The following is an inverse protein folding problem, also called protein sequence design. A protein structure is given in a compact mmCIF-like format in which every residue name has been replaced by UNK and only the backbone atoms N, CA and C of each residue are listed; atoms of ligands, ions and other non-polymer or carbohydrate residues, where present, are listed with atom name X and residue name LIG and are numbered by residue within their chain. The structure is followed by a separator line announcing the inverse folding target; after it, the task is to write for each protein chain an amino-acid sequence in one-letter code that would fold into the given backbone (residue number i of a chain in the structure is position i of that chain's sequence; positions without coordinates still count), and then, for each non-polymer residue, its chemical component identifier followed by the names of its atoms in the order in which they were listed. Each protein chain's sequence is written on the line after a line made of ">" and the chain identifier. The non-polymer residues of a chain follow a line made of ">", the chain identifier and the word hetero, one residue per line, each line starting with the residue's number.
data_IF_398007696559
#
_entry.id   IF_398007696559
#
_cell.length_a   1.000
_cell.length_b   1.000
_cell.length_c   1.000
_cell.angle_alpha   90.00
_cell.angle_beta   90.00
_cell.angle_gamma   90.00
#
_symmetry.space_group_name_H-M   'P 1'
#
loop_
_entity.id
_entity.type
_entity.pdbx_description
1 polymer ?
#
# COMPACT_ATOMS: atom_id res chain seq x y z
N UNK A 1 -28.04 52.13 1.23
CA UNK A 1 -27.54 53.50 1.73
C UNK A 1 -25.78 53.58 2.49
N UNK A 2 -24.94 53.65 1.55
CA UNK A 2 -23.70 54.28 2.08
C UNK A 2 -22.56 53.77 2.55
N UNK A 3 -21.43 53.52 2.59
CA UNK A 3 -20.64 53.52 1.72
C UNK A 3 -18.86 52.89 1.68
N UNK A 4 -18.54 51.90 0.49
CA UNK A 4 -17.48 52.53 -0.10
C UNK A 4 -16.03 52.83 0.69
N UNK A 5 -14.86 52.83 0.23
CA UNK A 5 -13.81 53.15 0.42
C UNK A 5 -12.29 52.27 0.61
N UNK A 6 -11.93 51.78 -0.53
CA UNK A 6 -10.63 50.99 -1.12
C UNK A 6 -9.60 52.71 -1.30
N UNK A 7 -8.50 52.68 -0.46
CA UNK A 7 -7.34 52.86 -0.98
C UNK A 7 -6.01 52.57 -0.83
N UNK A 8 -5.68 52.05 -2.25
CA UNK A 8 -4.28 52.05 -2.59
C UNK A 8 -2.67 52.43 -2.20
N UNK A 9 -1.66 51.45 -3.02
CA UNK A 9 -0.15 51.74 -1.84
C UNK A 9 0.90 50.69 -2.80
N UNK A 10 1.23 50.62 -3.83
CA UNK A 10 2.35 49.61 -3.97
C UNK A 10 3.63 50.80 -3.86
N UNK A 11 4.81 49.71 -3.65
CA UNK A 11 6.30 50.22 -4.22
C UNK A 11 7.32 49.08 -3.50
N UNK A 12 8.04 48.87 -4.70
CA UNK A 12 9.36 48.26 -4.96
C UNK A 12 10.08 49.60 -5.39
N UNK A 13 11.89 49.31 -4.82
CA UNK A 13 12.77 48.76 -5.16
C UNK A 13 13.86 48.25 -5.18
N UNK A 14 14.25 47.30 -5.75
CA UNK A 14 15.76 46.66 -5.98
C UNK A 14 17.31 47.29 -5.18
N UNK A 15 18.04 46.78 -4.41
CA UNK A 15 19.31 45.59 -5.10
C UNK A 15 20.24 45.52 -4.42
N UNK A 16 20.99 44.28 -5.11
CA UNK A 16 22.32 44.59 -5.10
C UNK A 16 23.04 43.75 -3.59
N UNK A 17 23.66 43.17 -3.44
CA UNK A 17 24.70 42.52 -3.04
C UNK A 17 25.42 41.17 -3.35
N UNK A 18 26.25 40.93 -4.53
CA UNK A 18 27.18 39.54 -4.51
C UNK A 18 27.78 39.95 -3.32
N UNK A 19 28.35 38.82 -2.63
CA UNK A 19 29.85 38.65 -2.59
C UNK A 19 30.41 37.25 -2.90
N UNK A 20 31.16 37.23 -3.73
CA UNK A 20 32.24 35.66 -3.97
C UNK A 20 33.33 36.21 -3.35
N UNK A 21 34.31 35.59 -3.04
CA UNK A 21 35.81 34.78 -3.01
C UNK A 21 36.32 33.88 -1.77
N UNK A 22 37.21 33.15 -1.73
CA UNK A 22 37.27 31.92 -1.83
C UNK A 22 38.44 31.38 -1.37
N UNK A 23 38.31 29.99 -0.84
CA UNK A 23 39.68 28.56 -0.33
C UNK A 23 39.63 28.39 0.70
N UNK A 24 39.72 27.30 1.11
CA UNK A 24 40.60 26.24 1.55
C UNK A 24 40.65 25.04 1.14
N UNK A 25 41.45 24.57 -0.02
CA UNK A 25 41.29 22.93 -0.12
C UNK A 25 42.47 21.98 0.45
N UNK A 26 42.12 21.97 1.95
CA UNK A 26 42.74 20.67 2.91
C UNK A 26 42.66 19.10 1.83
N UNK A 27 43.52 18.67 1.09
CA UNK A 27 44.03 17.26 0.93
C UNK A 27 44.01 16.79 2.03
N UNK A 28 43.46 15.73 2.49
CA UNK A 28 43.17 14.88 3.31
C UNK A 28 43.94 13.38 2.35
N UNK A 29 45.36 13.38 3.18
CA UNK A 29 45.76 12.04 2.62
C UNK A 29 44.71 10.66 3.62
N UNK A 30 44.72 9.61 2.63
CA UNK A 30 44.40 8.54 3.49
C UNK A 30 45.21 7.63 4.11
N UNK A 31 44.86 8.04 5.19
CA UNK A 31 45.73 6.67 6.38
C UNK A 31 45.29 5.50 6.01
N UNK A 32 46.25 4.70 5.40
CA UNK A 32 46.29 3.50 5.26
C UNK A 32 46.23 2.74 6.92
N UNK A 33 44.43 1.97 6.39
CA UNK A 33 44.24 1.00 7.61
C UNK A 33 44.42 -0.19 7.22
N UNK A 34 45.21 -0.90 8.00
CA UNK A 34 45.62 -2.69 7.59
C UNK A 34 44.51 -3.21 7.90
N UNK A 35 44.42 -4.21 6.70
CA UNK A 35 43.36 -5.01 7.25
C UNK A 35 43.38 -6.19 7.59
N UNK A 36 42.83 -5.64 9.23
CA UNK A 36 42.75 -7.28 9.90
C UNK A 36 41.40 -7.99 9.18
N UNK A 37 41.72 -9.57 9.39
CA UNK A 37 40.79 -10.60 8.76
C UNK A 37 40.09 -10.63 9.08
N UNK A 38 38.52 -10.83 9.36
CA UNK A 38 37.72 -11.45 9.50
C UNK A 38 36.45 -11.83 8.72
N UNK A 39 36.47 -12.77 8.47
CA UNK A 39 34.87 -13.94 7.88
C UNK A 39 34.93 -13.78 6.34
N UNK A 40 34.80 -14.53 5.77
CA UNK A 40 34.10 -14.84 4.53
C UNK A 40 32.91 -14.10 4.16
N UNK A 41 32.76 -13.20 3.00
CA UNK A 41 31.70 -12.49 2.37
C UNK A 41 30.33 -12.98 2.83
N UNK A 42 29.74 -12.65 3.57
CA UNK A 42 27.97 -13.23 3.89
C UNK A 42 27.42 -13.12 2.39
N UNK A 43 27.59 -14.10 1.47
CA UNK A 43 26.75 -13.61 0.20
C UNK A 43 25.44 -13.37 0.07
N UNK A 44 24.76 -12.04 0.39
CA UNK A 44 23.50 -11.71 0.24
C UNK A 44 23.19 -11.81 -0.71
N UNK A 45 22.32 -13.18 -0.76
CA UNK A 45 20.84 -13.61 -2.17
C UNK A 45 19.68 -12.41 -2.17
N UNK A 46 20.07 -11.91 -3.80
CA UNK A 46 19.06 -11.04 -4.01
C UNK A 46 17.86 -11.54 -5.36
N UNK A 47 17.12 -11.25 -5.64
CA UNK A 47 15.86 -11.49 -6.64
C UNK A 47 16.25 -10.46 -7.48
N UNK A 48 17.12 -10.28 -8.82
CA UNK A 48 17.55 -8.83 -9.15
C UNK A 48 17.24 -8.89 -10.70
N UNK A 49 16.08 -7.68 -11.61
CA UNK A 49 15.79 -7.43 -12.54
C UNK A 49 17.17 -6.42 -13.29
N UNK A 50 17.13 -6.43 -14.14
CA UNK A 50 18.19 -5.80 -15.23
C UNK A 50 17.56 -4.91 -16.45
N UNK A 51 16.70 -5.38 -16.74
CA UNK A 51 15.65 -4.66 -17.51
C UNK A 51 13.73 -5.21 -17.55
N UNK A 52 13.00 -4.35 -17.76
CA UNK A 52 11.60 -4.57 -17.52
C UNK A 52 11.09 -5.86 -18.15
N UNK A 53 10.24 -6.57 -18.24
CA UNK A 53 9.83 -7.55 -18.42
C UNK A 53 8.69 -8.11 -18.01
N UNK A 54 8.91 -9.78 -18.92
CA UNK A 54 7.99 -10.65 -18.03
C UNK A 54 8.99 -10.79 -16.76
N UNK A 55 7.87 -11.08 -15.43
CA UNK A 55 9.11 -11.40 -14.53
C UNK A 55 9.82 -12.79 -14.55
N UNK A 56 8.88 -13.95 -15.16
CA UNK A 56 9.96 -15.48 -15.09
C UNK A 56 10.97 -15.17 -16.10
N UNK A 57 11.41 -14.31 -17.03
CA UNK A 57 12.73 -13.86 -18.06
C UNK A 57 13.60 -13.21 -17.23
N UNK A 58 12.97 -12.01 -16.69
CA UNK A 58 14.13 -11.08 -16.20
C UNK A 58 14.64 -11.11 -14.97
N UNK A 59 13.76 -11.62 -13.93
CA UNK A 59 14.31 -11.89 -12.51
C UNK A 59 15.16 -13.01 -12.22
N UNK A 60 16.82 -12.33 -11.91
CA UNK A 60 17.60 -13.81 -11.76
C UNK A 60 17.94 -13.74 -9.99
N UNK A 61 18.55 -14.85 -10.00
CA UNK A 61 18.95 -15.06 -8.67
C UNK A 61 20.36 -14.59 -8.47
N UNK A 62 20.87 -13.45 -7.52
CA UNK A 62 22.23 -13.29 -7.56
C UNK A 62 22.77 -13.29 -6.15
N UNK A 63 24.07 -13.45 -6.09
CA UNK A 63 25.48 -12.79 -5.06
C UNK A 63 25.24 -11.43 -4.83
N UNK A 64 25.10 -10.77 -3.93
CA UNK A 64 25.43 -8.79 -3.71
C UNK A 64 26.67 -9.24 -2.18
N UNK A 65 27.23 -8.19 -2.56
CA UNK A 65 27.90 -8.10 -1.55
C UNK A 65 27.22 -6.71 -0.51
N UNK A 66 27.54 -7.44 1.04
CA UNK A 66 26.31 -6.23 1.84
C UNK A 66 26.86 -5.28 2.05
N UNK A 67 26.18 -3.75 1.96
CA UNK A 67 26.94 -2.77 1.96
C UNK A 67 27.21 -2.65 3.24
N UNK A 68 28.18 -1.90 3.84
CA UNK A 68 28.69 -1.48 5.09
C UNK A 68 27.47 -0.83 5.87
N UNK A 69 27.25 -0.82 6.88
CA UNK A 69 26.44 0.07 8.01
C UNK A 69 26.81 1.62 8.08
N UNK A 70 26.18 2.86 7.32
CA UNK A 70 26.90 3.53 7.78
C UNK A 70 26.20 4.11 9.16
N UNK A 71 26.63 5.42 9.47
CA UNK A 71 25.92 5.79 10.82
C UNK A 71 24.32 5.70 10.97
N UNK A 72 23.74 6.37 10.29
CA UNK A 72 21.77 6.31 10.40
C UNK A 72 21.48 4.90 9.77
N UNK A 73 21.94 3.95 9.49
CA UNK A 73 21.71 3.06 8.52
C UNK A 73 21.38 1.64 9.44
N UNK A 74 20.50 0.75 9.22
CA UNK A 74 20.30 -0.42 9.56
C UNK A 74 20.02 -1.57 8.83
N UNK A 75 21.25 -2.45 9.18
CA UNK A 75 21.37 -3.74 8.72
C UNK A 75 20.12 -4.76 8.87
N UNK A 76 19.13 -5.45 7.77
CA UNK A 76 18.23 -6.15 8.24
C UNK A 76 18.37 -7.21 7.87
N UNK A 77 18.09 -8.78 8.31
CA UNK A 77 17.56 -9.68 7.73
C UNK A 77 15.80 -9.98 7.53
N UNK A 78 15.82 -9.90 6.06
CA UNK A 78 14.87 -10.30 5.63
C UNK A 78 13.89 -11.92 5.86
N UNK A 79 13.35 -11.76 6.94
CA UNK A 79 12.40 -13.11 7.48
C UNK A 79 11.27 -13.25 5.97
N UNK A 80 10.40 -12.87 5.53
CA UNK A 80 9.90 -13.25 4.50
C UNK A 80 9.51 -11.95 3.70
N UNK A 81 8.93 -12.19 2.21
CA UNK A 81 8.35 -11.33 1.32
C UNK A 81 7.26 -12.09 0.87
N UNK A 82 6.27 -11.28 0.54
CA UNK A 82 5.05 -12.10 -0.48
C UNK A 82 5.27 -11.32 -1.53
N UNK A 83 4.63 -12.13 -2.54
CA UNK A 83 4.82 -11.64 -4.00
C UNK A 83 3.43 -11.09 -4.39
N UNK A 84 3.25 -9.47 -4.56
CA UNK A 84 1.92 -8.87 -5.13
C UNK A 84 1.69 -8.64 -6.35
N UNK A 85 0.94 -8.17 -6.64
CA UNK A 85 0.50 -7.76 -8.01
C UNK A 85 1.08 -6.85 -8.46
N UNK A 86 1.30 -5.84 -7.54
CA UNK A 86 2.70 -4.46 -7.67
C UNK A 86 3.81 -5.12 -7.90
N UNK A 87 4.56 -5.38 -7.02
CA UNK A 87 5.39 -6.47 -7.79
C UNK A 87 5.52 -6.99 -9.09
N UNK A 88 5.13 -7.56 -9.39
CA UNK A 88 4.92 -8.10 -10.94
C UNK A 88 4.76 -6.47 -11.91
N UNK A 89 3.57 -5.99 -11.60
CA UNK A 89 3.80 -4.68 -12.59
C UNK A 89 4.93 -3.70 -12.32
N UNK A 90 5.59 -3.61 -11.65
CA UNK A 90 6.36 -2.64 -11.62
C UNK A 90 7.97 -3.30 -12.36
N UNK A 91 7.92 -4.60 -12.29
CA UNK A 91 9.11 -5.89 -13.26
C UNK A 91 9.05 -5.62 -14.09
N UNK A 92 7.14 -5.24 -14.90
CA UNK A 92 6.64 -5.17 -16.10
C UNK A 92 7.04 -3.86 -16.71
N UNK A 93 7.08 -2.97 -15.78
CA UNK A 93 7.35 -1.81 -16.60
C UNK A 93 6.12 -0.80 -16.49
N UNK A 94 5.07 -1.35 -15.74
CA UNK A 94 3.65 -0.71 -15.84
C UNK A 94 3.19 0.01 -14.24
N UNK A 95 3.80 0.43 -13.80
CA UNK A 95 3.59 0.60 -12.92
C UNK A 95 4.01 2.36 -12.05
N UNK A 96 3.32 3.17 -11.46
CA UNK A 96 3.66 4.49 -11.41
C UNK A 96 4.92 4.55 -10.49
N UNK A 97 5.58 3.58 -10.05
CA UNK A 97 6.73 4.12 -9.36
C UNK A 97 7.68 2.84 -9.54
N UNK A 98 8.76 3.54 -10.48
CA UNK A 98 9.77 2.53 -11.21
C UNK A 98 11.28 2.62 -10.48
N UNK A 99 11.55 1.62 -10.14
CA UNK A 99 13.25 1.58 -9.37
C UNK A 99 14.16 1.92 -10.51
N UNK A 100 15.41 2.34 -10.42
CA UNK A 100 16.57 2.64 -11.28
C UNK A 100 16.55 0.90 -11.18
N UNK A 101 17.17 0.72 -12.74
CA UNK A 101 18.02 -0.71 -13.19
C UNK A 101 19.17 -0.68 -12.76
N UNK A 102 19.70 -1.51 -12.48
CA UNK A 102 19.56 -2.73 -12.01
C UNK A 102 18.53 -2.84 -10.35
N UNK A 103 17.98 -3.44 -10.56
CA UNK A 103 16.81 -3.54 -9.00
C UNK A 103 16.45 -4.80 -8.50
N UNK A 104 16.09 -5.15 -7.09
CA UNK A 104 15.80 -5.87 -6.23
C UNK A 104 14.34 -5.95 -6.51
N UNK A 105 13.75 -7.03 -6.47
CA UNK A 105 12.81 -7.41 -6.29
C UNK A 105 11.69 -6.99 -5.07
N UNK A 106 10.24 -7.02 -5.14
CA UNK A 106 9.61 -7.03 -3.79
C UNK A 106 9.38 -5.82 -3.31
N UNK A 107 7.95 -5.26 -3.02
CA UNK A 107 8.29 -4.04 -2.53
C UNK A 107 7.36 -4.11 -0.84
N UNK A 108 7.10 -5.54 -0.22
CA UNK A 108 7.10 -5.68 0.91
C UNK A 108 7.44 -6.61 1.36
N UNK A 109 7.54 -6.76 2.38
CA UNK A 109 8.10 -8.01 3.71
C UNK A 109 8.50 -7.42 5.37
N UNK A 110 8.67 -8.52 5.97
CA UNK A 110 8.99 -7.99 7.44
C UNK A 110 10.74 -9.09 7.59
N UNK A 111 11.40 -8.02 8.06
CA UNK A 111 12.76 -8.42 8.18
C UNK A 111 13.37 -7.78 9.64
N UNK A 112 14.12 -9.01 10.41
CA UNK A 112 14.70 -8.69 11.42
C UNK A 112 15.62 -7.61 11.93
N UNK A 113 15.89 -6.45 12.58
CA UNK A 113 17.16 -5.41 12.85
C UNK A 113 18.29 -6.59 13.43
N UNK A 114 19.43 -6.62 12.64
CA UNK A 114 20.21 -7.32 13.06
C UNK A 114 21.64 -6.09 13.46
N UNK A 115 21.90 -5.19 12.95
CA UNK A 115 22.66 -4.26 13.67
C UNK A 115 22.22 -3.11 13.01
N UNK A 116 23.04 -1.66 13.95
CA UNK A 116 22.57 -0.48 13.71
C UNK A 116 23.52 0.62 14.07
N UNK A 117 23.58 1.19 12.73
CA UNK A 117 24.02 2.57 13.09
C UNK A 117 24.66 3.54 14.61
N UNK A 118 25.68 4.26 14.15
CA UNK A 118 25.49 5.14 16.00
C UNK A 118 24.90 5.87 16.02
N UNK A 119 24.22 6.43 15.23
CA UNK A 119 22.61 7.31 15.26
C UNK A 119 21.69 6.93 15.15
N UNK A 120 21.02 5.71 14.86
CA UNK A 120 19.80 5.15 14.66
C UNK A 120 19.22 5.06 16.54
N UNK A 121 18.42 5.56 16.16
CA UNK A 121 17.35 5.61 17.85
C UNK A 121 16.37 4.87 17.52
N UNK A 122 15.35 4.64 16.70
CA UNK A 122 14.25 4.69 16.64
C UNK A 122 13.99 2.54 16.60
N UNK A 123 14.98 2.04 16.33
CA UNK A 123 14.88 0.61 16.35
C UNK A 123 15.89 -0.19 16.65
N UNK A 124 16.23 -1.16 17.08
CA UNK A 124 17.10 -1.93 17.87
C UNK A 124 17.47 -3.03 17.30
N UNK A 125 18.40 -3.86 17.71
CA UNK A 125 18.78 -5.11 17.52
C UNK A 125 17.86 -6.18 17.77
N UNK A 126 17.73 -7.04 16.68
CA UNK A 126 16.35 -8.32 17.13
C UNK A 126 14.49 -7.41 16.82
N UNK A 127 14.57 -6.09 16.95
CA UNK A 127 12.79 -5.61 16.72
C UNK A 127 12.62 -5.94 15.23
N UNK A 128 11.53 -6.25 14.92
CA UNK A 128 10.78 -6.45 13.41
C UNK A 128 10.18 -5.10 12.78
N UNK A 129 10.86 -4.91 11.67
CA UNK A 129 10.67 -3.91 10.38
C UNK A 129 10.26 -4.10 8.93
N UNK A 130 9.15 -3.59 8.83
CA UNK A 130 8.83 -3.38 7.27
C UNK A 130 9.62 -2.12 6.73
N UNK A 131 9.43 -2.51 5.25
CA UNK A 131 9.38 -1.07 4.59
C UNK A 131 8.52 0.09 4.38
N UNK A 132 8.57 0.95 5.03
CA UNK A 132 7.70 2.57 5.15
C UNK A 132 7.38 2.72 3.61
N UNK A 133 8.07 2.60 2.61
CA UNK A 133 7.03 2.52 1.74
C UNK A 133 8.03 1.89 0.09
N UNK A 134 7.31 2.10 -1.31
CA UNK A 134 7.30 1.00 -1.95
C UNK A 134 8.75 1.17 -2.75
N UNK A 135 9.66 0.12 -3.15
CA UNK A 135 10.76 0.84 -4.03
C UNK A 135 12.19 0.17 -3.62
N UNK A 136 12.03 -0.43 -1.84
CA UNK A 136 13.10 -1.07 -1.16
C UNK A 136 13.63 -2.06 -1.92
N UNK A 137 12.92 -3.07 -2.48
CA UNK A 137 13.65 -4.16 -2.85
C UNK A 137 13.64 -5.29 -1.51
N UNK A 138 12.77 -5.87 -1.38
CA UNK A 138 12.59 -6.96 -0.47
C UNK A 138 12.89 -8.18 -0.30
N UNK A 139 12.89 -8.81 -2.19
CA UNK A 139 13.50 -10.20 -1.78
C UNK A 139 15.24 -10.33 -2.35
N UNK A 140 15.17 -10.15 -0.86
CA UNK A 140 16.57 -10.64 -1.14
C UNK A 140 16.80 -11.09 0.50
N UNK A 141 18.32 -11.73 1.07
CA UNK A 141 18.15 -12.36 2.38
C UNK A 141 18.68 -11.56 3.01
N UNK A 142 19.35 -10.23 3.25
CA UNK A 142 19.76 -9.41 3.73
C UNK A 142 19.98 -8.09 3.33
N UNK A 143 19.97 -6.42 4.16
CA UNK A 143 19.89 -5.82 3.47
C UNK A 143 20.25 -4.47 4.42
N UNK A 144 20.51 -2.94 4.03
CA UNK A 144 20.89 -2.56 4.43
C UNK A 144 20.22 -1.24 4.49
N UNK A 145 19.51 -0.55 5.14
CA UNK A 145 18.57 0.38 4.63
C UNK A 145 18.81 2.11 5.70
N UNK A 146 18.60 2.79 5.28
CA UNK A 146 18.32 3.85 6.16
C UNK A 146 17.12 3.67 6.99
N UNK A 147 17.12 4.32 8.18
CA UNK A 147 16.25 4.00 9.37
C UNK A 147 14.88 4.54 9.42
N UNK A 148 15.17 5.29 8.16
CA UNK A 148 13.96 6.17 7.87
C UNK A 148 13.26 5.57 6.56
N UNK A 149 13.37 4.64 6.17
CA UNK A 149 12.98 3.88 5.31
C UNK A 149 12.37 2.57 5.80
N UNK A 150 12.32 2.42 7.45
CA UNK A 150 11.89 1.49 8.06
C UNK A 150 10.59 1.62 8.77
N UNK A 151 9.81 1.04 9.00
CA UNK A 151 8.79 1.14 10.51
C UNK A 151 8.86 -0.40 11.36
N UNK A 152 8.95 0.15 12.65
CA UNK A 152 8.84 -1.02 13.73
C UNK A 152 7.20 -1.68 13.94
N UNK A 153 7.70 -3.14 13.65
CA UNK A 153 5.77 -3.61 13.71
C UNK A 153 6.37 -4.91 14.85
N UNK A 154 4.99 -4.64 15.77
CA UNK A 154 4.54 -6.28 16.48
C UNK A 154 5.71 -7.33 16.15
N UNK A 155 6.32 -8.15 17.22
CA UNK A 155 6.49 -8.89 16.79
C UNK A 155 5.69 -10.11 17.52
N UNK A 156 5.07 -10.15 18.28
CA UNK A 156 4.21 -10.99 18.95
C UNK A 156 2.99 -11.13 17.70
N UNK A 157 2.87 -10.91 16.56
CA UNK A 157 1.83 -11.53 16.01
C UNK A 157 3.13 -12.85 14.85
N UNK A 158 1.66 -13.58 14.11
CA UNK A 158 1.98 -14.45 13.40
C UNK A 158 3.00 -13.83 11.76
N UNK A 159 4.06 -14.50 11.82
CA UNK A 159 5.22 -13.80 10.69
C UNK A 159 4.54 -14.00 9.27
N UNK A 160 3.97 -14.41 9.09
CA UNK A 160 3.18 -14.55 7.93
C UNK A 160 1.69 -13.18 7.91
N UNK A 161 1.43 -12.76 8.85
CA UNK A 161 0.67 -11.08 8.94
C UNK A 161 1.99 -10.35 8.77
N UNK A 162 2.94 -10.20 9.82
CA UNK A 162 3.68 -9.22 9.71
C UNK A 162 4.21 -9.20 8.24
N UNK A 163 4.44 -10.45 7.76
CA UNK A 163 4.95 -10.08 6.32
C UNK A 163 3.91 -9.20 4.85
N UNK A 164 2.87 -9.24 5.37
CA UNK A 164 1.45 -8.52 4.78
C UNK A 164 0.68 -7.66 5.04
N UNK A 165 1.58 -7.44 6.56
CA UNK A 165 0.68 -6.16 6.73
C UNK A 165 0.88 -4.67 6.36
N UNK A 166 2.04 -4.14 5.23
CA UNK A 166 2.47 -2.95 5.17
C UNK A 166 1.75 -2.59 3.75
N UNK A 167 0.87 -3.77 3.12
CA UNK A 167 -0.05 -2.87 1.76
C UNK A 167 -1.53 -3.86 1.93
N UNK A 168 -1.76 -4.79 2.03
CA UNK A 168 -2.81 -4.90 1.42
C UNK A 168 -4.01 -4.56 2.98
N UNK A 169 -3.68 -5.13 4.31
CA UNK A 169 -4.65 -4.38 5.06
C UNK A 169 -4.53 -3.20 4.99
N UNK A 170 -3.16 -1.75 5.10
CA UNK A 170 -3.35 -0.69 5.16
C UNK A 170 -4.32 -0.04 3.80
N UNK A 171 -4.17 -1.24 2.32
CA UNK A 171 -5.14 -0.24 1.63
C UNK A 171 -6.75 -0.50 1.82
N UNK A 172 -7.29 -1.96 2.44
CA UNK A 172 -7.96 -1.80 3.00
C UNK A 172 -8.89 -1.16 3.82
N UNK A 173 -8.04 -0.72 4.80
CA UNK A 173 -8.42 0.50 5.80
C UNK A 173 -8.52 1.50 5.25
N UNK A 174 -7.50 2.12 4.73
CA UNK A 174 -7.57 3.31 4.65
C UNK A 174 -9.19 3.79 3.03
N UNK A 175 -9.08 2.71 2.06
CA UNK A 175 -10.15 2.73 1.80
C UNK A 175 -11.88 2.61 2.52
N UNK A 176 -11.49 2.37 3.49
CA UNK A 176 -12.94 2.51 4.19
C UNK A 176 -12.92 3.45 5.31
N UNK A 177 -11.94 4.37 5.20
CA UNK A 177 -11.85 5.29 6.32
C UNK A 177 -11.95 7.28 5.43
N UNK A 178 -10.92 6.77 4.21
CA UNK A 178 -10.73 8.32 3.92
C UNK A 178 -12.02 8.55 2.62
N UNK A 179 -12.57 7.71 2.40
CA UNK A 179 -13.76 8.29 1.05
C UNK A 179 -15.07 8.62 1.51
N UNK A 180 -15.31 7.92 2.69
CA UNK A 180 -17.08 7.69 3.02
C UNK A 180 -17.08 7.97 4.49
N UNK A 181 -17.87 8.60 5.39
CA UNK A 181 -18.50 8.76 6.35
C UNK A 181 -19.46 7.52 6.49
N UNK A 182 -18.85 6.00 6.85
CA UNK A 182 -19.56 4.91 7.30
C UNK A 182 -19.64 4.84 8.51
N UNK A 183 -21.09 4.53 9.39
CA UNK A 183 -21.03 4.16 10.17
C UNK A 183 -21.23 2.81 10.95
N UNK A 184 -21.49 2.33 11.63
CA UNK A 184 -22.14 0.84 12.21
C UNK A 184 -23.43 0.23 11.45
N UNK A 185 -23.85 -1.06 10.54
CA UNK A 185 -24.68 -0.94 10.01
C UNK A 185 -25.01 -0.75 8.34
N UNK A 186 -23.92 0.66 8.28
CA UNK A 186 -23.73 0.73 6.89
C UNK A 186 -23.26 -0.78 6.00
N UNK A 187 -23.60 -0.21 4.99
CA UNK A 187 -22.92 -1.19 3.52
C UNK A 187 -21.82 -1.10 2.70
N UNK A 188 -21.11 -1.96 2.82
CA UNK A 188 -19.60 -1.57 1.70
C UNK A 188 -20.25 -2.85 0.40
N UNK A 189 -19.87 -2.50 -0.71
CA UNK A 189 -19.80 -3.45 -2.00
C UNK A 189 -18.40 -3.62 -2.13
N UNK A 190 -18.20 -4.87 -2.61
CA UNK A 190 -16.15 -4.84 -3.21
C UNK A 190 -16.56 -6.18 -4.21
N UNK A 191 -15.13 -5.49 -5.29
CA UNK A 191 -15.48 -6.78 -5.86
C UNK A 191 -13.87 -7.83 -6.09
N UNK A 192 -13.57 -8.58 -6.55
CA UNK A 192 -12.36 -9.32 -5.94
C UNK A 192 -12.46 -9.59 -4.55
N UNK A 193 -13.25 -10.31 -4.17
CA UNK A 193 -13.47 -10.30 -2.55
C UNK A 193 -12.30 -11.24 -1.86
N UNK A 194 -12.08 -12.03 -2.69
CA UNK A 194 -11.13 -12.85 -2.57
C UNK A 194 -9.54 -12.61 -2.28
N UNK A 195 -9.10 -11.51 -2.87
CA UNK A 195 -8.02 -11.19 -2.71
C UNK A 195 -7.42 -10.97 -1.63
N UNK A 196 -6.45 -10.57 -0.95
CA UNK A 196 -5.58 -9.87 0.10
C UNK A 196 -6.45 -9.19 0.55
N UNK A 197 -6.41 -7.85 -0.15
CA UNK A 197 -7.15 -6.45 0.20
C UNK A 197 -8.61 -7.09 0.53
N UNK A 198 -9.12 -7.64 -0.50
CA UNK A 198 -10.86 -7.84 -0.53
C UNK A 198 -11.37 -8.68 0.97
N UNK A 199 -10.36 -9.48 1.54
CA UNK A 199 -10.39 -10.40 2.73
C UNK A 199 -9.69 -9.63 3.87
N UNK A 200 -9.20 -8.53 3.71
CA UNK A 200 -9.26 -7.52 4.87
C UNK A 200 -9.84 -6.40 4.90
N UNK A 201 -10.63 -6.11 3.78
CA UNK A 201 -12.03 -5.12 3.68
C UNK A 201 -13.06 -5.99 4.57
N UNK A 202 -13.12 -7.43 4.53
CA UNK A 202 -14.15 -8.01 5.39
C UNK A 202 -14.20 -7.74 6.69
N UNK A 203 -12.92 -8.64 7.28
CA UNK A 203 -12.41 -8.62 8.71
C UNK A 203 -12.39 -6.60 9.25
N UNK A 204 -12.08 -6.05 8.54
CA UNK A 204 -12.07 -4.67 9.00
C UNK A 204 -13.64 -4.05 9.46
N UNK A 205 -14.09 -4.55 7.75
CA UNK A 205 -15.73 -4.02 7.83
C UNK A 205 -16.20 -4.87 8.89
N UNK A 206 -16.21 -5.82 9.33
CA UNK A 206 -16.82 -6.92 10.37
C UNK A 206 -16.43 -6.04 11.71
N UNK A 207 -15.21 -5.52 12.16
CA UNK A 207 -14.73 -5.36 13.48
C UNK A 207 -15.55 -3.92 13.57
N UNK A 208 -15.57 -3.19 12.53
CA UNK A 208 -16.18 -1.58 12.47
C UNK A 208 -17.71 -1.93 12.11
N UNK A 209 -18.07 -3.03 12.20
CA UNK A 209 -19.96 -3.65 12.55
C UNK A 209 -20.45 -2.71 10.95
N UNK A 210 -19.53 -3.02 10.22
CA UNK A 210 -20.33 -2.16 8.90
C UNK A 210 -20.55 -3.65 7.98
N UNK A 211 -21.89 -3.89 7.41
CA UNK A 211 -22.64 -4.59 6.11
C UNK A 211 -21.59 -4.79 4.56
N UNK A 212 -21.39 -5.94 4.35
CA UNK A 212 -20.81 -6.35 3.50
C UNK A 212 -21.34 -7.13 2.29
N UNK A 213 -21.24 -6.62 0.94
CA UNK A 213 -21.31 -7.67 -0.24
C UNK A 213 -20.50 -7.53 -1.15
N UNK A 214 -19.78 -8.99 -0.97
CA UNK A 214 -18.40 -9.20 -1.46
C UNK A 214 -18.87 -9.97 -2.62
N UNK A 215 -18.42 -9.74 -3.53
CA UNK A 215 -18.40 -9.51 -4.71
C UNK A 215 -17.38 -10.72 -5.36
N UNK A 216 -17.71 -12.15 -5.77
CA UNK A 216 -16.51 -12.80 -6.19
C UNK A 216 -16.87 -13.35 -7.79
N UNK A 217 -15.71 -13.94 -8.16
CA UNK A 217 -15.59 -14.66 -9.47
C UNK A 217 -16.39 -16.20 -9.87
N UNK A 218 -17.26 -16.34 -10.49
CA UNK A 218 -17.74 -17.65 -11.01
C UNK A 218 -16.76 -18.76 -11.14
N UNK A 219 -17.09 -19.76 -10.09
CA UNK A 219 -16.08 -20.97 -10.15
C UNK A 219 -16.53 -22.00 -9.90
N UNK A 220 -16.04 -23.15 -10.01
CA UNK A 220 -16.74 -24.58 -9.77
C UNK A 220 -17.51 -25.03 -8.56
N UNK A 221 -16.15 -24.22 -7.88
CA UNK A 221 -16.07 -24.54 -5.79
C UNK A 221 -16.88 -23.58 -5.51
N UNK A 222 -17.45 -22.74 -5.86
CA UNK A 222 -17.96 -21.57 -5.13
C UNK A 222 -18.47 -21.08 -3.82
N UNK A 223 -18.92 -22.37 -3.37
CA UNK A 223 -19.39 -22.70 -2.20
C UNK A 223 -19.00 -22.89 -0.79
N UNK A 224 -17.47 -23.85 -1.28
CA UNK A 224 -16.24 -23.52 -0.23
C UNK A 224 -15.49 -21.82 -0.04
N UNK A 225 -15.43 -21.88 -1.20
CA UNK A 225 -15.15 -19.85 -1.08
C UNK A 225 -15.74 -19.31 -0.33
N UNK A 226 -17.38 -19.09 -0.66
CA UNK A 226 -18.20 -18.69 -0.09
C UNK A 226 -18.17 -18.72 1.69
N UNK A 227 -18.48 -19.94 2.00
CA UNK A 227 -18.34 -20.57 3.56
C UNK A 227 -16.77 -19.60 4.06
N UNK A 228 -15.78 -19.90 3.57
CA UNK A 228 -14.27 -19.41 4.05
C UNK A 228 -14.64 -17.78 3.77
N UNK A 229 -15.54 -17.03 2.96
CA UNK A 229 -15.35 -15.45 3.13
C UNK A 229 -16.15 -15.55 4.24
N UNK A 230 -17.65 -15.72 4.58
CA UNK A 230 -18.18 -15.95 5.90
C UNK A 230 -17.88 -16.02 6.72
N UNK A 231 -16.80 -17.08 7.17
CA UNK A 231 -16.12 -17.03 8.24
C UNK A 231 -14.82 -16.05 8.97
N UNK A 232 -14.74 -15.43 7.82
CA UNK A 232 -13.64 -14.26 8.16
C UNK A 232 -14.83 -12.71 8.35
N UNK A 233 -16.24 -12.99 8.71
CA UNK A 233 -17.45 -12.16 8.96
C UNK A 233 -17.72 -11.55 7.49
N UNK A 234 -18.11 -12.08 6.46
CA UNK A 234 -18.65 -11.45 5.46
C UNK A 234 -20.00 -11.81 5.18
N UNK A 235 -21.00 -10.50 5.19
CA UNK A 235 -22.46 -10.37 5.42
C UNK A 235 -22.74 -11.36 4.04
N UNK A 236 -22.34 -10.75 2.82
CA UNK A 236 -23.56 -11.59 1.79
C UNK A 236 -22.01 -11.94 0.84
N UNK A 237 -22.31 -12.72 0.41
CA UNK A 237 -20.99 -13.22 -0.65
C UNK A 237 -22.22 -13.66 -1.84
N UNK A 238 -21.68 -12.50 -3.14
CA UNK A 238 -22.37 -13.15 -4.79
C UNK A 238 -21.17 -13.37 -5.50
N UNK A 239 -21.91 -13.87 -6.43
CA UNK A 239 -21.17 -14.01 -7.91
C UNK A 239 -21.29 -12.78 -8.81
N UNK A 240 -20.28 -12.87 -9.62
CA UNK A 240 -20.43 -11.43 -10.72
C UNK A 240 -21.70 -11.67 -11.69
N UNK A 241 -22.19 -13.30 -11.92
CA UNK A 241 -23.25 -13.12 -12.59
C UNK A 241 -24.46 -13.08 -11.96
N UNK A 242 -24.75 -13.17 -10.43
CA UNK A 242 -25.65 -13.11 -9.60
C UNK A 242 -25.64 -11.66 -9.13
N UNK A 243 -24.74 -10.78 -9.52
CA UNK A 243 -24.47 -9.64 -9.39
C UNK A 243 -24.98 -8.77 -10.36
N UNK A 244 -25.16 -9.12 -11.49
CA UNK A 244 -26.25 -8.48 -12.76
C UNK A 244 -27.62 -9.37 -13.26
N UNK A 245 -27.92 -9.92 -12.62
CA UNK A 245 -29.25 -10.74 -12.04
C UNK A 245 -30.49 -9.24 -11.77
N UNK A 246 -31.55 -9.15 -12.46
CA UNK A 246 -32.59 -8.31 -12.05
C UNK A 246 -33.04 -7.86 -10.95
N UNK A 247 -33.29 -9.64 -9.93
CA UNK A 247 -33.12 -10.01 -8.71
C UNK A 247 -31.96 -9.71 -7.81
N UNK A 248 -31.12 -9.30 -7.77
CA UNK A 248 -30.56 -8.16 -7.12
C UNK A 248 -31.30 -7.16 -6.54
N UNK A 249 -32.33 -6.04 -7.19
CA UNK A 249 -32.85 -5.22 -6.97
C UNK A 249 -33.85 -5.17 -5.60
N UNK A 250 -34.02 -6.74 -5.41
CA UNK A 250 -34.66 -7.15 -4.88
C UNK A 250 -33.97 -7.69 -3.19
N UNK A 251 -32.96 -7.72 -3.28
CA UNK A 251 -32.01 -7.88 -2.12
C UNK A 251 -31.83 -6.65 -1.19
N UNK A 252 -32.08 -5.29 -2.34
CA UNK A 252 -31.66 -3.95 -1.55
C UNK A 252 -33.08 -3.61 -1.26
N UNK A 253 -33.84 -4.03 -0.84
CA UNK A 253 -35.46 -4.23 -0.17
C UNK A 253 -34.74 -4.09 1.36
N UNK A 254 -34.40 -5.07 1.99
CA UNK A 254 -33.80 -5.17 2.73
C UNK A 254 -32.26 -4.95 3.38
N UNK A 255 -31.50 -5.38 2.45
CA UNK A 255 -30.13 -4.45 3.00
C UNK A 255 -29.82 -2.98 2.31
N UNK A 256 -29.03 -2.24 3.26
CA UNK A 256 -29.05 -0.46 3.02
C UNK A 256 -28.11 -0.75 1.55
N UNK A 257 -28.86 0.39 0.73
CA UNK A 257 -27.26 0.24 -0.67
C UNK A 257 -26.29 0.67 -0.03
N UNK A 258 -25.46 0.85 -0.49
CA UNK A 258 -24.02 0.41 -0.15
C UNK A 258 -23.53 2.49 -0.57
N UNK A 259 -22.62 3.03 0.51
CA UNK A 259 -22.23 4.41 -0.05
C UNK A 259 -20.84 3.93 -0.49
N UNK A 260 -20.10 3.19 -0.16
CA UNK A 260 -19.47 2.97 -0.83
C UNK A 260 -18.66 1.82 -1.53
N UNK A 261 -17.83 1.71 -2.60
CA UNK A 261 -17.59 0.91 -3.38
C UNK A 261 -16.33 0.37 -4.04
N UNK A 262 -15.76 -0.72 -3.87
CA UNK A 262 -14.01 -1.11 -3.69
C UNK A 262 -14.24 -1.76 -5.22
N UNK A 263 -13.45 -1.60 -6.03
CA UNK A 263 -12.88 -1.78 -7.09
C UNK A 263 -11.17 -1.84 -7.55
N UNK A 264 -11.24 -3.84 -7.92
CA UNK A 264 -9.94 -3.84 -8.28
C UNK A 264 -9.94 -4.95 -9.80
N UNK A 265 -11.43 -4.84 -10.37
CA UNK A 265 -11.36 -5.62 -11.67
C UNK A 265 -11.65 -4.28 -12.74
N UNK A 266 -12.24 -3.29 -13.29
CA UNK A 266 -12.73 -2.62 -13.92
C UNK A 266 -13.51 -3.30 -14.97
N UNK A 267 -14.00 -2.69 -15.89
CA UNK A 267 -14.48 -3.16 -17.49
C UNK A 267 -16.22 -3.41 -16.95
N UNK A 268 -16.70 -4.49 -17.01
CA UNK A 268 -18.63 -4.03 -16.74
C UNK A 268 -18.54 -4.88 -15.34
N UNK A 269 -17.94 -5.66 -14.62
CA UNK A 269 -18.01 -5.93 -12.73
C UNK A 269 -17.81 -4.47 -12.35
N UNK A 270 -16.62 -3.42 -12.91
CA UNK A 270 -17.18 -2.28 -12.43
C UNK A 270 -18.39 -1.25 -12.71
N UNK A 271 -19.04 -1.50 -13.65
CA UNK A 271 -19.75 -0.70 -14.08
C UNK A 271 -21.36 -1.33 -13.56
N UNK A 272 -21.03 -2.83 -12.39
CA UNK A 272 -22.34 -3.27 -12.16
C UNK A 272 -22.42 -2.75 -10.11
N UNK A 273 -20.65 -3.01 -9.83
CA UNK A 273 -20.88 -2.09 -8.83
C UNK A 273 -21.76 -0.71 -8.48
N UNK A 274 -21.21 0.08 -9.65
CA UNK A 274 -21.73 1.89 -9.68
C UNK A 274 -23.52 1.55 -9.88
N UNK A 275 -23.48 0.28 -10.45
CA UNK A 275 -25.61 0.25 -10.37
C UNK A 275 -25.77 0.02 -9.06
N UNK A 276 -25.14 -0.42 -7.97
CA UNK A 276 -25.53 -0.89 -6.70
C UNK A 276 -25.62 0.70 -5.57
N UNK A 277 -24.63 0.91 -5.82
CA UNK A 277 -24.79 2.50 -4.92
C UNK A 277 -25.88 3.18 -4.90
N UNK A 278 -26.05 3.48 -3.20
CA UNK A 278 -26.70 4.94 -3.21
C UNK A 278 -26.66 6.17 -3.40
N UNK A 279 -27.19 6.65 -4.13
CA UNK A 279 -27.45 8.76 -4.36
C UNK A 279 -25.98 8.88 -4.02
N UNK A 280 -25.27 9.67 -4.48
CA UNK A 280 -23.76 10.84 -3.74
C UNK A 280 -22.50 9.78 -3.29
N UNK A 281 -23.03 8.08 -3.31
CA UNK A 281 -21.88 7.14 -3.19
C UNK A 281 -20.41 7.23 -4.19
N UNK A 282 -19.72 6.70 -3.64
CA UNK A 282 -17.96 6.71 -4.21
C UNK A 282 -17.87 5.37 -4.37
N UNK A 283 -17.12 4.79 -5.86
CA UNK A 283 -16.04 4.05 -6.00
C UNK A 283 -15.04 4.27 -6.11
N UNK A 284 -14.15 3.36 -5.60
CA UNK A 284 -12.54 3.61 -5.04
C UNK A 284 -12.20 2.53 -5.89
N UNK A 285 -11.63 3.09 -7.17
CA UNK A 285 -10.23 1.79 -7.75
C UNK A 285 -9.41 1.91 -6.94
N UNK A 286 -8.72 0.51 -7.10
CA UNK A 286 -6.94 0.36 -6.20
C UNK A 286 -6.17 -0.33 -7.12
N UNK A 287 -6.69 -1.16 -8.37
CA UNK A 287 -6.49 -1.54 -8.88
C UNK A 287 -7.26 -2.08 -10.44
N UNK A 288 -6.73 -2.89 -10.74
CA UNK A 288 -7.27 -3.72 -12.64
C UNK A 288 -6.74 -5.09 -13.01
N UNK A 289 -7.25 -5.75 -12.15
CA UNK A 289 -6.68 -7.46 -12.34
C UNK A 289 -7.36 -7.82 -13.86
N UNK A 290 -8.03 -6.99 -14.16
CA UNK A 290 -8.74 -7.64 -15.67
C UNK A 290 -8.27 -6.66 -17.19
N UNK A 291 -7.46 -5.88 -16.76
CA UNK A 291 -6.84 -5.18 -17.66
C UNK A 291 -7.32 -3.88 -18.16
N UNK A 292 -9.00 -4.12 -18.25
CA UNK A 292 -10.18 -3.12 -18.67
C UNK A 292 -10.07 -1.86 -17.77
N UNK A 293 -10.72 -0.82 -18.47
CA UNK A 293 -10.73 0.86 -17.67
C UNK A 293 -12.45 0.39 -17.28
N UNK A 294 -12.01 1.49 -16.65
CA UNK A 294 -13.45 1.89 -15.37
C UNK A 294 -14.76 2.06 -16.47
N UNK A 295 -15.31 1.95 -16.45
CA UNK A 295 -16.75 2.14 -17.70
C UNK A 295 -18.14 2.57 -16.43
N UNK A 296 -18.14 3.87 -16.73
CA UNK A 296 -19.42 4.55 -15.48
C UNK A 296 -20.53 5.14 -16.64
N UNK A 297 -21.41 4.59 -16.52
CA UNK A 297 -22.91 5.54 -17.35
C UNK A 297 -23.15 7.03 -16.91
N UNK A 298 -23.30 7.47 -17.81
CA UNK A 298 -23.60 9.25 -18.12
C UNK A 298 -24.59 9.17 -16.93
N UNK A 299 -25.42 8.39 -16.87
CA UNK A 299 -26.74 8.55 -16.19
C UNK A 299 -26.58 8.22 -14.72
N UNK A 300 -25.50 7.30 -14.40
CA UNK A 300 -25.53 7.09 -12.96
C UNK A 300 -24.20 8.08 -12.18
N UNK A 301 -23.69 8.68 -13.07
CA UNK A 301 -23.13 9.84 -12.77
C UNK A 301 -23.80 11.45 -12.29
N UNK A 302 -24.59 11.46 -13.52
CA UNK A 302 -25.86 12.96 -13.30
C UNK A 302 -26.53 12.31 -12.78
N UNK A 303 -27.64 11.34 -12.92
CA UNK A 303 -28.51 11.79 -11.51
C UNK A 303 -28.62 10.77 -10.52
N UNK A 304 -27.35 10.63 -9.84
CA UNK A 304 -27.21 9.38 -9.01
C UNK A 304 -25.87 10.34 -8.36
N UNK A 305 -25.26 11.18 -8.82
CA UNK A 305 -24.50 12.08 -8.21
C UNK A 305 -23.18 11.08 -7.95
N UNK A 306 -22.69 9.98 -8.14
CA UNK A 306 -21.83 9.32 -8.02
C UNK A 306 -20.57 9.26 -8.34
N UNK A 307 -19.64 9.14 -7.52
CA UNK A 307 -17.67 9.65 -7.92
C UNK A 307 -17.10 8.37 -8.05
N UNK A 308 -16.20 8.42 -8.78
CA UNK A 308 -15.15 7.69 -8.78
C UNK A 308 -14.05 8.57 -8.49
N UNK A 309 -13.43 7.39 -7.65
CA UNK A 309 -11.87 8.09 -7.33
C UNK A 309 -11.00 6.91 -7.55
N UNK A 310 -9.42 6.97 -7.14
CA UNK A 310 -8.54 6.42 -7.40
C UNK A 310 -7.33 6.13 -6.32
N UNK A 311 -7.48 5.14 -5.51
CA UNK A 311 -6.80 5.08 -4.21
C UNK A 311 -5.02 4.50 -4.69
N UNK A 312 -3.99 4.90 -4.30
CA UNK A 312 -2.88 4.48 -4.24
C UNK A 312 -1.91 4.40 -2.68
N UNK A 313 -1.92 3.40 -2.54
CA UNK A 313 -0.82 3.19 -1.24
C UNK A 313 0.24 3.93 -0.64
N UNK A 314 1.14 3.78 -1.85
CA UNK A 314 2.20 4.51 -1.74
C UNK A 314 2.16 5.82 -2.02
N UNK A 315 1.17 6.34 -2.86
CA UNK A 315 1.27 8.04 -2.72
C UNK A 315 0.56 8.39 -1.33
N UNK A 316 -0.53 7.45 -0.54
CA UNK A 316 -0.98 7.84 0.76
C UNK A 316 0.57 7.72 2.00
N UNK A 317 0.86 6.77 1.79
CA UNK A 317 2.26 7.02 2.54
C UNK A 317 3.40 7.98 2.23
N UNK A 318 3.36 8.40 1.14
CA UNK A 318 3.95 9.33 0.37
C UNK A 318 3.70 11.04 0.89
N UNK A 319 2.63 11.25 1.03
CA UNK A 319 2.02 12.40 1.57
C UNK A 319 2.05 12.08 2.75
N UNK A 320 1.90 11.01 3.80
CA UNK A 320 1.87 11.42 4.90
C UNK A 320 3.65 10.68 5.67
N UNK A 321 4.24 10.60 5.09
CA UNK A 321 5.75 10.20 5.53
C UNK A 321 6.28 10.83 6.75
N UNK A 322 5.65 12.73 6.57
CA UNK A 322 6.02 13.13 7.84
C UNK A 322 5.33 12.87 9.07
N UNK A 323 4.47 12.34 9.50
CA UNK A 323 3.44 11.76 10.44
C UNK A 323 3.91 9.96 10.94
N UNK A 324 4.75 10.17 11.13
CA UNK A 324 5.26 8.29 11.67
C UNK A 324 4.06 8.11 12.82
N UNK A 325 3.31 9.50 13.39
CA UNK A 325 2.61 8.91 14.62
C UNK A 325 1.10 8.40 13.97
N UNK A 326 0.46 8.40 12.97
CA UNK A 326 -0.51 8.36 12.36
C UNK A 326 -0.75 6.34 11.42
N UNK A 327 0.81 6.47 11.47
CA UNK A 327 0.91 5.30 10.99
C UNK A 327 1.24 3.91 11.80
N UNK A 328 1.65 4.73 12.79
CA UNK A 328 1.68 3.70 14.02
C UNK A 328 0.26 3.31 14.67
N UNK A 329 -0.30 4.68 14.16
CA UNK A 329 -2.04 4.45 14.92
C UNK A 329 -2.38 3.22 14.33
N UNK A 330 -2.57 3.60 12.79
CA UNK A 330 -3.20 3.02 11.89
C UNK A 330 -2.63 1.38 12.22
N UNK A 331 -1.39 1.13 11.94
CA UNK A 331 -0.99 -0.49 12.62
C UNK A 331 -1.49 -1.30 13.93
N UNK A 332 -1.18 -0.28 14.97
CA UNK A 332 -2.15 -0.69 16.21
C UNK A 332 -3.41 -0.78 16.01
N UNK A 333 -4.54 -0.08 15.35
CA UNK A 333 -5.67 -0.31 15.03
C UNK A 333 -5.98 -1.39 14.12
N UNK A 334 -5.78 -1.74 13.53
CA UNK A 334 -5.41 -2.99 12.05
C UNK A 334 -5.07 -3.85 13.30
N UNK A 335 -4.12 -4.26 14.07
CA UNK A 335 -3.40 -5.21 15.25
C UNK A 335 -4.89 -5.75 15.84
N UNK A 336 -4.91 -4.80 16.62
CA UNK A 336 -6.74 -4.96 17.58
C UNK A 336 -7.66 -5.31 16.05
N UNK A 337 -8.36 -5.14 15.66
CA UNK A 337 -9.01 -5.52 14.57
C UNK A 337 -8.70 -7.00 13.82
N UNK A 338 -7.43 -7.21 13.66
CA UNK A 338 -7.11 -8.55 12.66
C UNK A 338 -6.86 -9.55 12.95
N UNK A 339 -5.92 -9.61 14.53
CA UNK A 339 -5.43 -10.58 15.39
C UNK A 339 -5.35 -10.49 16.91
N UNK A 340 -6.68 -9.65 17.26
CA UNK A 340 -6.96 -9.52 18.69
C UNK A 340 -8.10 -10.09 19.18
N UNK A 341 -9.21 -10.89 17.86
CA UNK A 341 -10.30 -11.83 18.09
C UNK A 341 -10.12 -13.26 18.13
#
# INVERSE_FOLDING_TARGET
>A
MWGCGAFWGARAPSQLQRWLLPASRRRRRPAAASFSASAEPSRVQALVYGHHGDPAKVVELKNLELAAVGGSDVHVKMLAAPINPSDINMIQGNYGLLPQLPAVGGNEGVGQVVAVGSHVTGVKPGDWVIPANAGLGTWQTEAVFSEDALIGVPRDIPLQSAATLGVNPCTAYRMLMDFEQLRPGDSVIQNASNSGVGQAVIQIAAALGLRTINVVRDRPDIQKLMDRLKNLGADHVVTEEELRKPEMKNFFKNVPQPRLALNCVGGKSSTELLRHLAPGGTMVTYGGMAKQPVVASVSLLIFKDLKLRGFWMSQWKKDHNPDMGLWSLMICEMQMMLFMN
#
